data_IF_457943123179
#
_entry.id   IF_457943123179
#
_cell.length_a   1.000
_cell.length_b   1.000
_cell.length_c   1.000
_cell.angle_alpha   90.00
_cell.angle_beta   90.00
_cell.angle_gamma   90.00
#
_symmetry.space_group_name_H-M   'P 1'
#
loop_
_entity.id
_entity.type
_entity.pdbx_description
1 polymer ?
#
# COMPACT_ATOMS: atom_id res chain seq x y z
N UNK A 1 -15.58 -1.56 0.33
CA UNK A 1 -14.56 -1.86 1.31
C UNK A 1 -13.34 -1.05 1.50
N UNK A 2 -12.66 -0.77 0.23
CA UNK A 2 -11.57 0.61 -0.23
C UNK A 2 -11.59 1.46 0.77
N UNK A 3 -12.61 2.24 0.28
CA UNK A 3 -13.03 3.55 1.29
C UNK A 3 -13.74 3.30 2.96
N UNK A 4 -13.77 2.56 3.35
CA UNK A 4 -13.84 1.75 4.65
C UNK A 4 -12.68 1.81 5.34
N UNK A 5 -11.64 1.02 4.45
CA UNK A 5 -10.44 0.96 5.21
C UNK A 5 -9.81 2.21 5.41
N UNK A 6 -9.84 3.05 3.91
CA UNK A 6 -9.47 4.41 3.52
C UNK A 6 -9.45 5.14 5.29
N UNK A 7 -10.81 5.40 5.19
CA UNK A 7 -11.87 6.44 6.50
C UNK A 7 -12.09 6.23 7.69
N UNK A 8 -11.63 4.34 8.06
CA UNK A 8 -12.14 4.03 9.56
C UNK A 8 -10.85 4.50 10.67
N UNK A 9 -9.91 4.28 10.29
CA UNK A 9 -8.18 4.93 11.04
C UNK A 9 -8.81 6.14 11.77
N UNK A 10 -9.55 6.81 10.99
CA UNK A 10 -9.78 8.53 11.37
C UNK A 10 -10.55 8.84 12.88
N UNK A 11 -11.40 7.83 12.63
CA UNK A 11 -12.47 7.33 13.68
C UNK A 11 -12.21 6.84 15.30
N UNK A 12 -12.45 7.65 15.95
CA UNK A 12 -11.81 7.65 17.50
C UNK A 12 -12.45 5.86 17.35
N UNK A 13 -11.65 4.52 18.38
CA UNK A 13 -11.55 3.54 18.68
C UNK A 13 -13.11 3.23 18.54
N UNK A 14 -13.67 3.79 19.78
CA UNK A 14 -15.37 3.62 20.28
C UNK A 14 -15.82 3.05 19.24
N UNK A 15 -15.82 4.07 17.91
CA UNK A 15 -16.92 4.68 17.23
C UNK A 15 -16.97 3.82 15.92
N UNK A 16 -15.44 2.91 15.77
CA UNK A 16 -15.22 2.38 14.19
C UNK A 16 -16.15 1.72 14.08
N UNK A 17 -16.11 0.55 15.02
CA UNK A 17 -17.21 -0.67 14.83
C UNK A 17 -18.40 -0.68 13.93
N UNK A 18 -19.48 0.66 14.92
CA UNK A 18 -21.07 1.40 14.28
C UNK A 18 -20.53 1.99 13.22
N UNK A 19 -19.18 2.56 12.80
CA UNK A 19 -19.10 3.00 11.72
C UNK A 19 -18.82 2.45 10.44
N UNK A 20 -18.55 1.14 10.38
CA UNK A 20 -18.20 0.46 9.89
C UNK A 20 -19.33 -0.27 9.81
N UNK A 21 -20.51 -0.86 10.45
CA UNK A 21 -21.64 -1.65 10.26
C UNK A 21 -22.61 -0.74 8.95
N UNK A 22 -22.60 0.68 10.00
CA UNK A 22 -23.50 1.52 9.32
C UNK A 22 -23.23 1.68 7.82
N UNK A 23 -21.74 2.32 7.71
CA UNK A 23 -21.37 2.11 6.20
C UNK A 23 -20.99 1.02 5.10
N UNK A 24 -21.35 -0.19 5.83
CA UNK A 24 -21.45 -1.80 4.52
C UNK A 24 -23.07 -1.97 4.67
N UNK A 25 -23.74 -1.09 5.52
CA UNK A 25 -25.15 -1.42 5.47
C UNK A 25 -25.78 -0.34 4.32
N UNK A 26 -25.68 -0.04 3.97
CA UNK A 26 -25.94 0.79 2.94
C UNK A 26 -26.59 0.33 1.81
N UNK A 27 -27.57 0.43 1.40
CA UNK A 27 -28.47 -0.28 0.38
C UNK A 27 -27.58 -0.60 -0.88
N UNK A 28 -26.52 0.47 -1.32
CA UNK A 28 -25.82 0.74 -2.63
C UNK A 28 -25.13 -0.34 -2.77
N UNK A 29 -24.69 -1.21 -1.25
CA UNK A 29 -23.59 -2.38 -1.63
C UNK A 29 -24.24 -3.39 -1.82
N UNK A 30 -25.89 -3.77 -1.48
CA UNK A 30 -26.29 -4.87 -1.68
C UNK A 30 -25.84 -6.18 -0.95
N UNK A 31 -25.74 -5.86 0.42
CA UNK A 31 -24.77 -7.02 1.31
C UNK A 31 -26.02 -7.33 2.09
N UNK A 32 -26.10 -8.24 2.57
CA UNK A 32 -26.89 -9.05 3.93
C UNK A 32 -26.60 -9.09 4.95
N UNK A 33 -27.42 -8.84 6.12
CA UNK A 33 -27.13 -8.19 7.71
C UNK A 33 -25.31 -9.36 7.90
N UNK A 34 -25.87 -10.81 7.74
CA UNK A 34 -24.27 -11.70 7.77
C UNK A 34 -23.28 -11.09 7.11
N UNK A 35 -23.30 -10.84 5.84
CA UNK A 35 -22.12 -10.22 4.75
C UNK A 35 -21.63 -9.09 5.70
N UNK A 36 -22.65 -8.02 5.97
CA UNK A 36 -22.31 -6.65 6.74
C UNK A 36 -21.33 -7.31 7.88
N UNK A 37 -21.93 -7.60 8.77
CA UNK A 37 -21.05 -8.19 10.52
C UNK A 37 -19.76 -8.85 9.78
N UNK A 38 -20.06 -9.83 9.00
CA UNK A 38 -18.42 -10.70 8.65
C UNK A 38 -17.13 -9.30 8.12
N UNK A 39 -17.97 -8.62 6.58
CA UNK A 39 -16.93 -7.80 6.48
C UNK A 39 -16.44 -6.55 6.94
N UNK A 40 -17.35 -5.90 8.25
CA UNK A 40 -17.06 -4.83 9.20
C UNK A 40 -16.25 -5.88 10.38
N UNK A 41 -16.29 -6.79 10.90
CA UNK A 41 -15.15 -7.56 11.54
C UNK A 41 -13.81 -8.16 11.21
N UNK A 42 -14.00 -8.07 9.86
CA UNK A 42 -12.56 -8.33 9.00
C UNK A 42 -12.11 -7.16 8.75
N UNK A 43 -12.72 -5.50 8.49
CA UNK A 43 -11.92 -4.65 8.68
C UNK A 43 -11.39 -3.96 9.68
N UNK A 44 -11.90 -4.17 10.91
CA UNK A 44 -11.50 -3.74 12.18
C UNK A 44 -10.36 -5.24 12.14
N UNK A 45 -10.08 -6.12 11.96
CA UNK A 45 -9.37 -6.93 12.28
C UNK A 45 -7.97 -6.32 11.71
N UNK A 46 -8.52 -6.14 10.60
CA UNK A 46 -6.80 -5.24 10.00
C UNK A 46 -6.45 -4.24 10.30
N UNK A 47 -7.34 -3.26 10.39
CA UNK A 47 -7.00 -1.98 10.91
C UNK A 47 -6.51 -1.54 12.39
N UNK A 48 -6.92 -2.74 13.25
CA UNK A 48 -6.75 -2.98 14.29
C UNK A 48 -5.72 -3.81 15.21
N UNK A 49 -5.49 -4.75 13.99
CA UNK A 49 -4.07 -5.18 14.48
C UNK A 49 -2.81 -4.41 14.90
N UNK A 50 -2.47 -5.22 16.07
CA UNK A 50 -1.30 -5.02 16.55
C UNK A 50 -0.02 -4.55 15.67
N UNK A 51 0.20 -5.82 15.11
CA UNK A 51 1.29 -6.00 14.46
C UNK A 51 1.58 -5.14 12.80
N UNK A 52 0.85 -4.04 12.95
CA UNK A 52 0.54 -3.15 11.94
C UNK A 52 -0.20 -1.75 12.65
N UNK A 53 -0.04 -1.41 13.41
CA UNK A 53 -0.72 -0.14 14.23
C UNK A 53 -0.45 0.58 13.90
N UNK A 54 0.76 1.21 13.67
CA UNK A 54 1.65 2.13 13.21
C UNK A 54 0.80 2.81 11.72
N UNK A 55 0.56 1.86 11.07
CA UNK A 55 -0.19 2.16 10.00
C UNK A 55 -1.58 2.82 9.90
N UNK A 56 -2.04 2.66 10.80
CA UNK A 56 -3.86 2.67 11.28
C UNK A 56 -3.90 3.83 12.49
N UNK A 57 -2.59 4.20 13.03
CA UNK A 57 -2.42 4.86 14.36
C UNK A 57 -2.88 6.65 13.74
N UNK A 58 -3.28 7.42 14.71
CA UNK A 58 -3.63 8.87 14.08
C UNK A 58 -2.61 9.48 13.30
N UNK A 59 -1.12 9.41 13.65
CA UNK A 59 -0.44 9.94 13.58
C UNK A 59 0.25 9.24 11.57
N UNK A 60 -0.53 8.24 11.55
CA UNK A 60 -0.35 8.19 9.94
C UNK A 60 -1.13 8.77 8.85
N UNK A 61 -0.46 9.08 7.53
CA UNK A 61 -1.04 9.86 6.70
C UNK A 61 -1.41 8.98 5.31
N UNK A 62 -2.93 9.19 5.03
CA UNK A 62 -3.61 8.95 3.91
C UNK A 62 -3.16 9.50 2.69
N UNK A 63 -3.43 8.83 1.65
CA UNK A 63 -3.03 9.59 0.34
C UNK A 63 -2.15 10.55 -0.01
N UNK A 64 -0.67 10.06 0.77
CA UNK A 64 0.48 10.43 0.31
C UNK A 64 1.20 10.55 -1.04
N UNK A 65 0.92 11.37 -1.53
CA UNK A 65 1.97 11.90 -2.90
C UNK A 65 3.44 11.41 -2.96
N UNK A 66 3.58 10.63 -3.80
CA UNK A 66 5.23 10.64 -3.63
C UNK A 66 5.81 10.96 -5.24
N UNK A 67 6.48 11.66 -4.71
CA UNK A 67 7.17 11.89 -6.58
C UNK A 67 8.76 12.35 -6.11
N UNK A 68 9.29 12.14 -6.91
CA UNK A 68 10.85 12.34 -6.98
C UNK A 68 11.65 11.53 -8.19
N UNK A 69 13.09 11.08 -8.02
CA UNK A 69 14.07 10.22 -8.68
C UNK A 69 14.55 9.38 -7.92
N UNK A 70 14.67 8.60 -8.46
CA UNK A 70 15.33 7.19 -7.70
C UNK A 70 16.43 6.71 -8.48
N UNK A 71 18.08 6.81 -7.69
CA UNK A 71 18.96 6.24 -8.36
C UNK A 71 19.24 4.82 -8.13
N UNK A 72 19.57 3.90 -9.19
CA UNK A 72 19.75 2.30 -8.80
C UNK A 72 21.26 1.45 -9.44
N UNK A 73 21.80 0.88 -9.33
CA UNK A 73 22.21 0.26 -10.27
C UNK A 73 21.52 -0.42 -11.34
N UNK A 74 20.41 -0.38 -11.39
CA UNK A 74 19.49 -0.57 -12.57
C UNK A 74 19.14 0.70 -13.58
N UNK A 75 19.61 1.42 -13.16
CA UNK A 75 19.23 3.36 -13.90
C UNK A 75 18.70 4.04 -13.08
N UNK A 76 18.07 5.24 -13.59
CA UNK A 76 17.35 6.09 -12.79
C UNK A 76 16.02 6.29 -13.43
N UNK A 77 15.07 6.26 -12.22
CA UNK A 77 13.63 6.16 -12.20
C UNK A 77 12.92 7.37 -11.62
N UNK A 78 11.97 8.50 -12.81
CA UNK A 78 10.91 8.74 -11.93
C UNK A 78 10.01 8.34 -11.55
N UNK A 79 9.70 8.68 -10.09
CA UNK A 79 8.68 8.17 -9.56
C UNK A 79 7.84 9.31 -9.25
N UNK A 80 6.37 9.37 -9.64
CA UNK A 80 5.54 10.01 -9.53
C UNK A 80 4.09 9.04 -9.33
N UNK A 81 4.09 8.90 -8.14
CA UNK A 81 2.54 8.67 -7.35
C UNK A 81 2.16 8.69 -5.88
N UNK A 82 0.88 8.33 -5.74
CA UNK A 82 0.50 8.16 -4.35
C UNK A 82 0.46 7.02 -3.65
N UNK A 83 0.86 7.00 -2.75
CA UNK A 83 0.12 5.69 -1.55
C UNK A 83 -0.74 5.72 -0.84
N UNK A 84 -1.67 4.74 -0.74
CA UNK A 84 -3.12 4.82 -0.09
C UNK A 84 -2.94 5.58 1.65
N UNK A 85 -1.30 4.82 1.94
CA UNK A 85 -1.54 5.22 3.22
C UNK A 85 0.41 4.90 4.23
N UNK A 86 0.83 5.85 4.46
CA UNK A 86 2.34 5.80 5.38
C UNK A 86 2.11 6.67 6.46
N UNK A 87 2.84 5.36 7.24
CA UNK A 87 3.23 5.45 8.57
C UNK A 87 4.78 5.20 8.85
N UNK A 88 5.44 7.18 9.78
CA UNK A 88 6.86 7.23 10.15
C UNK A 88 6.81 6.65 11.36
N UNK A 89 7.06 5.77 11.94
CA UNK A 89 8.32 5.63 13.32
C UNK A 89 9.58 5.92 13.48
N UNK A 90 9.93 5.79 14.70
CA UNK A 90 11.48 5.91 15.24
C UNK A 90 12.36 5.37 14.13
N UNK A 91 12.05 4.18 13.75
CA UNK A 91 13.05 3.02 13.42
C UNK A 91 12.83 2.36 11.84
N UNK A 92 11.16 3.19 11.66
CA UNK A 92 10.41 2.31 10.75
C UNK A 92 9.58 3.30 9.71
N UNK A 93 9.58 2.68 8.37
CA UNK A 93 8.35 3.83 7.48
C UNK A 93 8.15 2.82 6.95
N UNK A 94 6.24 2.57 7.04
CA UNK A 94 5.37 1.53 7.10
C UNK A 94 4.21 1.95 5.72
N UNK A 95 4.72 1.76 4.29
CA UNK A 95 3.60 1.70 3.27
C UNK A 95 2.35 0.91 3.13
N UNK A 96 0.95 1.47 2.58
CA UNK A 96 0.34 0.34 2.06
C UNK A 96 -0.69 0.68 0.70
N UNK A 97 -0.67 0.33 0.28
CA UNK A 97 -0.91 0.38 -1.60
C UNK A 97 -2.32 -0.74 -1.56
N UNK A 98 -3.37 -0.28 -1.54
CA UNK A 98 -4.74 -1.19 -1.48
C UNK A 98 -5.34 -1.67 -3.31
N UNK A 99 -5.64 -2.87 -3.11
CA UNK A 99 -5.94 -3.70 -4.13
C UNK A 99 -7.49 -4.16 -3.94
N UNK A 100 -8.16 -4.05 -4.94
CA UNK A 100 -9.13 -4.39 -5.11
C UNK A 100 -9.44 -5.60 -6.23
N UNK A 101 -8.42 -6.31 -6.95
CA UNK A 101 -8.40 -7.09 -7.87
C UNK A 101 -8.97 -8.63 -7.16
N UNK A 102 -8.97 -9.73 -7.82
CA UNK A 102 -10.34 -10.99 -7.20
C UNK A 102 -9.52 -11.84 -8.37
N UNK A 103 -9.21 -13.15 -7.98
CA UNK A 103 -9.40 -13.46 -6.10
C UNK A 103 -7.51 -12.69 -5.30
N UNK A 104 -7.06 -12.39 -4.99
CA UNK A 104 -5.81 -12.33 -4.38
C UNK A 104 -4.93 -13.09 -4.30
N UNK A 105 -3.98 -13.14 -4.82
CA UNK A 105 -2.74 -13.98 -4.75
C UNK A 105 -2.21 -14.64 -3.27
N UNK A 106 -2.21 -15.72 -3.10
CA UNK A 106 -2.57 -16.21 -1.86
C UNK A 106 -0.14 -15.55 -1.18
N UNK A 107 0.14 -15.63 -2.00
CA UNK A 107 1.58 -15.24 -1.51
C UNK A 107 2.21 -14.32 -2.12
N UNK A 108 3.18 -13.66 -1.44
CA UNK A 108 3.60 -12.41 -2.07
C UNK A 108 4.49 -12.85 -3.23
N UNK A 109 5.18 -13.43 -3.82
CA UNK A 109 5.60 -14.29 -4.99
C UNK A 109 4.52 -14.13 -6.03
N UNK A 110 3.26 -14.54 -6.10
CA UNK A 110 2.41 -14.66 -6.85
C UNK A 110 1.35 -12.83 -7.14
N UNK A 111 2.25 -11.86 -6.57
CA UNK A 111 1.62 -10.41 -6.98
C UNK A 111 2.03 -10.16 -8.39
N UNK A 112 1.48 -9.55 -9.17
CA UNK A 112 1.73 -8.92 -10.13
C UNK A 112 2.95 -8.17 -9.99
N UNK A 113 4.05 -8.70 -11.10
CA UNK A 113 5.30 -7.69 -11.26
C UNK A 113 5.18 -6.71 -11.72
N UNK A 114 3.76 -5.76 -11.97
CA UNK A 114 3.99 -4.30 -11.86
C UNK A 114 3.77 -3.39 -10.62
N UNK A 115 3.03 -4.37 -9.48
CA UNK A 115 2.73 -4.07 -8.14
C UNK A 115 3.85 -4.16 -7.69
N UNK A 116 4.68 -5.10 -7.71
CA UNK A 116 6.07 -4.98 -7.00
C UNK A 116 7.09 -3.97 -7.29
N UNK A 117 7.21 -4.15 -8.59
CA UNK A 117 8.07 -2.68 -9.06
C UNK A 117 7.27 -1.54 -9.05
N UNK A 118 6.23 -1.08 -8.86
CA UNK A 118 5.84 0.20 -8.02
C UNK A 118 6.00 0.15 -6.49
N UNK A 119 5.75 -0.52 -5.69
CA UNK A 119 6.24 -0.78 -4.39
C UNK A 119 7.78 -0.87 -4.29
N UNK A 120 8.54 -1.43 -4.54
CA UNK A 120 9.95 -1.29 -4.89
C UNK A 120 10.85 0.66 -5.23
N UNK A 121 9.90 0.64 -6.09
CA UNK A 121 10.47 2.63 -6.57
C UNK A 121 10.19 3.29 -5.14
N UNK A 122 8.71 3.04 -4.56
CA UNK A 122 8.33 3.24 -3.59
C UNK A 122 9.09 3.40 -2.07
N UNK A 123 9.39 2.23 -2.21
CA UNK A 123 10.60 1.76 -1.04
C UNK A 123 12.17 2.14 -0.79
N UNK A 124 12.78 2.54 -2.11
CA UNK A 124 13.56 3.61 -2.47
C UNK A 124 14.11 4.75 -2.46
N UNK A 125 12.99 5.15 -2.93
CA UNK A 125 12.36 6.77 -2.46
C UNK A 125 12.56 7.19 -1.15
N UNK A 126 11.58 6.21 -0.21
CA UNK A 126 11.20 6.80 1.15
C UNK A 126 12.72 6.23 1.75
N UNK A 127 13.65 5.17 1.40
CA UNK A 127 14.88 5.12 1.91
C UNK A 127 15.88 6.23 1.29
N UNK A 128 15.73 7.20 0.72
CA UNK A 128 16.46 8.10 1.05
C UNK A 128 15.87 9.51 1.35
N UNK A 129 14.40 9.49 1.39
CA UNK A 129 14.00 10.60 2.41
C UNK A 129 13.71 10.31 4.09
N UNK A 130 13.73 8.90 4.16
CA UNK A 130 13.98 8.28 5.86
C UNK A 130 15.28 8.12 5.89
N UNK A 131 16.97 8.41 6.12
CA UNK A 131 17.62 7.68 6.50
C UNK A 131 17.78 6.52 7.74
N UNK A 132 18.07 5.86 7.49
CA UNK A 132 18.58 5.14 8.70
C UNK A 132 17.14 4.16 9.70
N UNK A 133 15.78 4.50 8.82
CA UNK A 133 15.14 3.55 8.91
C UNK A 133 14.66 2.69 8.04
N UNK A 134 14.09 1.86 8.15
CA UNK A 134 13.54 0.51 7.23
C UNK A 134 12.40 0.99 6.78
N UNK A 135 12.44 0.68 5.47
CA UNK A 135 11.04 0.77 4.79
C UNK A 135 10.27 -0.41 4.63
N UNK A 136 8.91 -0.33 4.98
CA UNK A 136 8.42 -2.20 4.66
C UNK A 136 6.83 -1.53 3.91
N UNK A 137 6.38 -2.48 3.27
CA UNK A 137 5.97 -2.23 1.54
C UNK A 137 4.49 -3.13 1.78
N UNK A 138 3.43 -2.97 2.08
CA UNK A 138 2.38 -3.61 2.12
C UNK A 138 1.54 -3.52 1.16
N UNK A 139 0.43 -4.85 0.90
CA UNK A 139 -0.81 -4.54 -0.29
C UNK A 139 -1.55 -4.87 0.94
N UNK A 140 -2.76 -4.05 1.00
CA UNK A 140 -3.81 -4.06 1.39
C UNK A 140 -5.40 -5.01 0.24
N UNK A 141 -5.34 -6.45 0.42
CA UNK A 141 -6.42 -6.68 -0.25
C UNK A 141 -7.78 -6.74 -0.23
N UNK A 142 -8.59 -5.15 -0.97
CA UNK A 142 -9.93 -5.45 -0.28
C UNK A 142 -11.17 -6.30 -0.39
N UNK A 143 -10.83 -6.91 -1.31
CA UNK A 143 -11.55 -8.38 -1.39
C UNK A 143 -11.84 -9.49 -0.40
N UNK A 144 -10.74 -9.89 0.43
CA UNK A 144 -10.58 -10.31 1.29
C UNK A 144 -9.70 -9.45 2.50
N UNK A 145 -10.04 -8.60 2.97
CA UNK A 145 -9.71 -7.77 3.78
C UNK A 145 -8.45 -8.30 4.61
N UNK A 146 -6.82 -8.36 3.94
CA UNK A 146 -5.82 -8.69 4.08
C UNK A 146 -5.16 -8.32 3.94
N UNK A 147 -4.23 -7.95 4.99
CA UNK A 147 -2.64 -6.99 4.51
C UNK A 147 -1.61 -8.27 4.02
N UNK A 148 -0.99 -8.06 3.25
CA UNK A 148 0.10 -8.92 2.75
C UNK A 148 1.32 -8.25 2.79
N UNK A 149 2.43 -8.26 3.36
CA UNK A 149 3.86 -7.96 3.57
C UNK A 149 4.57 -8.26 2.45
N UNK A 150 5.42 -7.46 1.50
CA UNK A 150 6.14 -8.00 -0.01
C UNK A 150 7.40 -7.31 0.88
N UNK A 151 8.03 -8.66 1.20
CA UNK A 151 9.17 -8.69 1.85
C UNK A 151 10.56 -7.72 0.97
N UNK A 152 11.08 -7.24 1.75
CA UNK A 152 12.75 -6.44 1.05
C UNK A 152 13.24 -7.39 -0.47
N UNK A 153 13.31 -8.56 -0.21
CA UNK A 153 14.21 -9.87 -0.78
C UNK A 153 13.26 -9.27 -2.53
N UNK A 154 11.91 -9.85 -2.02
CA UNK A 154 11.18 -9.83 -3.28
C UNK A 154 10.80 -8.59 -3.93
N UNK A 155 11.30 -7.48 -3.50
CA UNK A 155 11.28 -5.71 -3.45
C UNK A 155 12.38 -5.52 -4.25
N UNK A 156 13.77 -5.65 -3.67
CA UNK A 156 14.65 -5.62 -4.39
C UNK A 156 15.13 -6.68 -5.86
N UNK A 157 14.35 -7.82 -5.56
CA UNK A 157 14.51 -8.52 -7.24
C UNK A 157 13.51 -8.03 -8.21
N UNK A 158 12.44 -7.19 -7.52
CA UNK A 158 11.27 -6.94 -8.84
C UNK A 158 11.74 -5.21 -8.93
N UNK A 159 13.12 -4.76 -8.39
CA UNK A 159 13.34 -3.39 -8.89
C UNK A 159 13.68 -3.41 -10.56
N UNK A 160 12.90 -2.52 -11.60
CA UNK A 160 12.94 -2.14 -12.72
C UNK A 160 14.23 -1.74 -13.54
N UNK A 161 14.61 -2.54 -14.51
CA UNK A 161 15.38 -1.77 -15.05
C UNK A 161 15.13 -0.50 -16.12
N UNK A 162 15.86 0.54 -15.86
CA UNK A 162 15.52 1.64 -16.77
C UNK A 162 15.67 0.86 -18.64
N UNK A 163 14.59 1.86 -18.95
CA UNK A 163 14.68 1.39 -20.33
C UNK A 163 16.55 1.86 -20.83
N UNK A 164 17.01 1.12 -21.81
CA UNK A 164 18.03 1.38 -22.71
C UNK A 164 18.40 2.14 -23.04
N UNK A 165 18.35 3.65 -22.88
CA UNK A 165 18.61 4.62 -24.09
C UNK A 165 18.95 3.89 -25.35
N UNK A 166 17.85 3.63 -26.19
CA UNK A 166 18.49 4.08 -27.22
C UNK A 166 19.21 5.05 -27.93
N UNK A 167 20.60 5.56 -27.83
CA UNK A 167 20.96 5.91 -28.64
C UNK A 167 20.75 6.25 -29.69
N UNK A 168 19.85 7.36 -30.22
CA UNK A 168 19.73 7.43 -31.90
C UNK A 168 21.02 8.30 -32.01
N UNK A 169 21.68 7.42 -33.42
CA UNK A 169 23.52 8.37 -33.78
C UNK A 169 22.18 9.57 -34.66
N UNK A 170 23.05 10.61 -33.88
CA UNK A 170 22.78 12.09 -34.73
C UNK A 170 23.30 11.97 -35.79
N UNK A 171 22.24 12.85 -37.03
CA UNK A 171 22.42 12.74 -38.27
C UNK A 171 23.69 13.35 -38.37
N UNK A 172 24.98 13.41 -39.17
CA UNK A 172 26.30 14.25 -39.34
C UNK A 172 25.52 15.58 -40.08
N UNK A 173 25.89 15.94 -40.03
CA UNK A 173 25.64 17.23 -40.52
C UNK A 173 26.23 17.58 -42.08
#
# INVERSE_FOLDING_TARGET
>A
MHDLLRHLPALPPAERAAAAGRFLAQPAHGLSAAEVADWAAEALAVTESPAHQALFAEASRAEVPLIGSVKTPRGTFTVSGQVDRLAVTKTEVLIVDYKTNRPPPEQAAGVALAYRRQLALYRALLAEIYPGRRVRAFLLWTAAPRLMEIDAKTLDTSMPYAPAHLDSPRPAS
#
